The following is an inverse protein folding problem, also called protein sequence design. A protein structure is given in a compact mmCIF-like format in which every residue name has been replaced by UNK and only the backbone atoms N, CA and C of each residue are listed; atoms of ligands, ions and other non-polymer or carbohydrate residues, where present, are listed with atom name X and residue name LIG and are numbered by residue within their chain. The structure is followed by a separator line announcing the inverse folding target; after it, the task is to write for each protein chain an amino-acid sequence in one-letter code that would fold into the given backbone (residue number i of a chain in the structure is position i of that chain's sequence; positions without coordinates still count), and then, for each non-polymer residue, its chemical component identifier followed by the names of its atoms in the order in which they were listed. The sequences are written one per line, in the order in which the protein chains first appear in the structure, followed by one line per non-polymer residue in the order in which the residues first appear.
data_IF_171758574853
#
_entry.id   IF_171758574853
#
_cell.length_a   1.000
_cell.length_b   1.000
_cell.length_c   1.000
_cell.angle_alpha   90.00
_cell.angle_beta   90.00
_cell.angle_gamma   90.00
#
_symmetry.space_group_name_H-M   'P 1'
#
loop_
_entity.id
_entity.type
_entity.pdbx_description
1 polymer ?
#
# COMPACT_ATOMS: atom_id res chain seq x y z
N UNK A 1 3.15 -12.56 20.84
CA UNK A 1 2.87 -13.21 19.40
C UNK A 1 1.94 -12.36 18.45
N UNK A 2 2.18 -11.45 18.02
CA UNK A 2 1.43 -10.86 17.03
C UNK A 2 1.57 -10.97 15.62
N UNK A 3 0.83 -12.20 15.13
CA UNK A 3 0.89 -12.50 13.81
C UNK A 3 0.86 -11.45 12.79
N UNK A 4 2.26 -11.27 11.98
CA UNK A 4 1.67 -10.67 10.58
C UNK A 4 0.44 -10.66 10.15
N UNK A 5 -0.42 -9.63 10.45
CA UNK A 5 -1.82 -9.61 9.84
C UNK A 5 -1.75 -8.83 8.47
N UNK A 6 -1.19 -9.43 7.39
CA UNK A 6 -1.65 -8.78 5.62
C UNK A 6 -2.86 -8.30 5.72
N UNK A 7 -3.13 -7.01 5.61
CA UNK A 7 -4.11 -6.12 5.87
C UNK A 7 -5.02 -6.20 4.26
N UNK A 8 -5.85 -6.45 4.06
CA UNK A 8 -6.68 -6.47 2.60
C UNK A 8 -6.78 -4.81 2.16
N UNK A 9 -5.52 -4.35 0.97
CA UNK A 9 -6.24 -3.23 0.01
C UNK A 9 -6.86 -3.41 -1.10
N UNK A 10 -7.74 -2.63 -0.98
CA UNK A 10 -8.99 -2.81 -2.44
C UNK A 10 -8.40 -1.29 -2.87
N UNK A 11 -8.17 -1.62 -4.62
CA UNK A 11 -7.97 -0.60 -5.05
C UNK A 11 -8.68 -0.79 -6.51
N UNK A 12 -9.00 0.53 -6.96
CA UNK A 12 -9.68 0.61 -8.16
C UNK A 12 -8.35 0.80 -9.73
N UNK A 13 -8.76 -0.23 -10.59
CA UNK A 13 -7.33 -0.06 -11.75
C UNK A 13 -8.43 0.02 -12.76
N UNK A 14 -8.02 0.49 -13.62
CA UNK A 14 -8.29 0.60 -15.12
C UNK A 14 -8.11 -0.50 -15.96
N UNK A 15 -8.85 -1.22 -16.93
CA UNK A 15 -8.25 -2.20 -17.82
C UNK A 15 -7.43 -2.31 -18.04
N UNK A 16 -6.47 -1.20 -18.88
CA UNK A 16 -5.42 -1.29 -19.31
C UNK A 16 -4.28 -1.58 -18.29
N UNK A 17 -4.04 -0.95 -16.71
CA UNK A 17 -3.50 -1.03 -15.77
C UNK A 17 -3.77 -2.55 -15.33
N UNK A 18 -4.75 -3.22 -15.45
CA UNK A 18 -5.06 -4.91 -15.16
C UNK A 18 -4.20 -5.51 -16.43
N UNK A 19 -3.96 -5.21 -17.06
CA UNK A 19 -3.76 -6.13 -18.43
C UNK A 19 -2.26 -5.71 -18.45
N UNK A 20 -1.29 -4.68 -18.02
CA UNK A 20 -0.07 -5.03 -17.85
C UNK A 20 -0.23 -5.70 -16.56
N UNK A 21 -0.24 -5.17 -15.39
CA UNK A 21 -0.16 -6.19 -14.64
C UNK A 21 -0.02 -7.89 -14.77
N UNK A 22 -1.05 -8.33 -15.39
CA UNK A 22 -1.11 -9.74 -15.66
C UNK A 22 -0.05 -10.17 -16.64
N UNK A 23 0.05 -9.49 -17.75
CA UNK A 23 1.61 -9.75 -18.52
C UNK A 23 2.96 -9.33 -18.09
N UNK A 24 2.86 -8.52 -16.95
CA UNK A 24 4.60 -8.64 -16.25
C UNK A 24 4.57 -9.74 -15.40
N UNK A 25 3.31 -9.95 -14.31
CA UNK A 25 3.15 -11.08 -13.87
C UNK A 25 3.42 -12.60 -15.01
N UNK A 26 3.04 -12.76 -16.30
CA UNK A 26 3.11 -13.77 -16.98
C UNK A 26 4.76 -13.78 -17.40
N UNK A 27 5.51 -12.48 -17.43
CA UNK A 27 6.63 -12.68 -18.20
C UNK A 27 7.66 -12.93 -16.83
N UNK A 28 7.55 -12.47 -15.59
CA UNK A 28 7.94 -13.31 -14.88
C UNK A 28 7.40 -14.29 -13.81
N UNK A 29 6.52 -14.92 -14.30
CA UNK A 29 6.26 -16.21 -14.27
C UNK A 29 5.25 -16.13 -12.97
N UNK A 30 4.94 -15.21 -12.33
CA UNK A 30 4.49 -15.25 -10.23
C UNK A 30 3.13 -16.04 -10.86
N UNK A 31 3.01 -16.64 -9.53
CA UNK A 31 1.39 -17.10 -9.24
C UNK A 31 0.51 -16.82 -9.02
N UNK A 32 0.32 -15.67 -8.62
CA UNK A 32 -0.55 -14.74 -8.44
C UNK A 32 -0.67 -13.06 -8.87
N UNK A 33 -1.83 -12.62 -9.40
CA UNK A 33 -1.57 -11.18 -9.33
C UNK A 33 -1.23 -10.37 -7.97
N UNK A 34 -1.76 -11.26 -6.51
CA UNK A 34 -1.32 -10.34 -5.67
C UNK A 34 -0.12 -10.45 -5.41
N UNK A 35 0.97 -11.32 -5.59
CA UNK A 35 2.67 -11.57 -5.96
C UNK A 35 2.56 -10.75 -6.70
N UNK A 36 1.92 -10.42 -7.94
CA UNK A 36 2.34 -9.42 -8.86
C UNK A 36 2.80 -8.02 -8.31
N UNK A 37 1.28 -7.78 -7.91
CA UNK A 37 0.94 -6.62 -7.20
C UNK A 37 2.06 -6.28 -6.02
N UNK A 38 2.45 -6.46 -4.97
CA UNK A 38 3.24 -6.78 -3.91
C UNK A 38 4.93 -6.76 -4.61
N UNK A 39 5.23 -7.26 -5.41
CA UNK A 39 6.95 -7.35 -6.14
C UNK A 39 6.51 -5.57 -6.78
N UNK A 40 5.47 -5.03 -7.72
CA UNK A 40 5.63 -4.24 -7.74
C UNK A 40 5.80 -2.79 -7.40
N UNK A 41 4.86 -2.79 -5.53
CA UNK A 41 4.57 -2.28 -4.74
C UNK A 41 6.19 -1.85 -4.07
N UNK A 42 7.31 -3.21 -3.84
CA UNK A 42 8.33 -3.31 -3.62
C UNK A 42 9.05 -2.65 -4.54
N UNK A 43 9.28 -2.86 -5.46
CA UNK A 43 10.50 -2.39 -6.49
C UNK A 43 10.05 -0.54 -6.48
N UNK A 44 8.63 -0.18 -6.76
CA UNK A 44 8.42 1.44 -6.77
C UNK A 44 9.18 1.59 -5.49
N UNK A 45 8.88 1.14 -3.98
CA UNK A 45 9.17 2.13 -3.03
C UNK A 45 10.49 1.61 -2.62
N UNK A 46 11.53 0.35 -3.29
CA UNK A 46 12.89 0.71 -3.45
C UNK A 46 13.71 1.61 -4.32
N UNK A 47 12.72 1.84 -5.59
CA UNK A 47 13.24 2.82 -6.41
C UNK A 47 13.25 4.48 -6.19
N UNK A 48 12.35 4.59 -5.22
CA UNK A 48 11.98 5.96 -4.97
C UNK A 48 12.83 6.23 -3.27
N UNK A 49 13.71 5.14 -2.96
CA UNK A 49 14.83 4.80 -1.61
C UNK A 49 13.79 5.25 -0.74
N UNK A 50 12.51 4.39 -0.81
CA UNK A 50 12.01 4.23 0.70
C UNK A 50 12.05 3.18 1.56
N UNK A 51 12.86 3.70 2.47
CA UNK A 51 13.17 2.05 3.68
C UNK A 51 11.98 0.92 3.80
N UNK A 52 12.39 0.39 3.77
CA UNK A 52 10.98 -0.65 4.49
C UNK A 52 11.42 -0.47 5.86
N UNK A 53 11.17 0.53 6.55
CA UNK A 53 11.19 0.38 8.22
C UNK A 53 10.36 -0.51 8.53
N UNK A 54 11.61 -1.67 9.31
CA UNK A 54 10.84 -2.75 10.15
C UNK A 54 9.42 -1.99 10.84
N UNK A 55 8.67 -2.30 10.71
CA UNK A 55 7.18 -1.59 11.20
C UNK A 55 7.21 -1.90 12.64
N UNK A 56 8.11 -1.67 14.05
CA UNK A 56 7.34 -1.95 15.00
C UNK A 56 7.13 -0.85 15.71
N UNK A 57 6.92 0.22 15.13
CA UNK A 57 6.26 1.77 15.49
C UNK A 57 5.10 1.58 15.11
N UNK A 58 4.24 1.63 16.17
CA UNK A 58 2.61 1.34 16.12
C UNK A 58 2.03 2.57 15.20
N UNK A 59 1.19 2.95 14.18
CA UNK A 59 0.37 3.71 13.41
C UNK A 59 -0.79 4.48 14.29
N UNK A 60 -0.29 4.73 15.63
CA UNK A 60 -1.18 5.59 16.35
C UNK A 60 -0.71 7.42 16.18
N UNK A 61 0.73 7.38 15.79
CA UNK A 61 1.53 8.64 15.82
C UNK A 61 1.40 9.52 14.26
N UNK A 62 0.79 9.14 13.32
CA UNK A 62 0.48 9.93 12.01
C UNK A 62 -0.98 10.87 12.54
N UNK A 63 -0.77 11.52 12.74
CA UNK A 63 -1.96 12.88 12.69
C UNK A 63 -1.92 13.94 11.06
N UNK A 64 -2.96 13.74 10.69
CA UNK A 64 -3.50 14.52 9.96
C UNK A 64 -4.88 14.80 10.12
N UNK A 65 -5.97 15.46 10.85
CA UNK A 65 -5.84 17.15 10.38
C UNK A 65 -6.04 17.89 11.23
N UNK A 66 -4.80 18.96 11.73
CA UNK A 66 -5.14 20.11 11.82
C UNK A 66 -6.53 20.96 11.92
N UNK A 67 -7.38 21.17 12.26
CA UNK A 67 -8.30 22.41 13.00
C UNK A 67 -8.64 23.24 11.87
N UNK A 68 -10.00 23.85 12.31
CA UNK A 68 -10.64 24.69 11.97
C UNK A 68 -12.11 24.63 12.98
N UNK A 69 -12.25 24.90 14.32
CA UNK A 69 -12.45 26.42 14.87
C UNK A 69 -14.01 26.51 15.08
N UNK A 70 -14.41 26.91 15.76
CA UNK A 70 -15.97 27.93 16.56
C UNK A 70 -16.81 27.34 15.79
N UNK A 71 -18.11 27.83 17.15
CA UNK A 71 -19.43 27.58 17.54
C UNK A 71 -19.89 26.89 18.57
N UNK A 72 -19.40 27.07 19.61
CA UNK A 72 -20.44 28.04 21.06
C UNK A 72 -21.55 27.38 21.30
N UNK A 73 -21.78 27.39 22.22
CA UNK A 73 -23.08 26.98 22.94
C UNK A 73 -24.10 28.00 23.32
N UNK A 74 -25.03 27.93 23.43
CA UNK A 74 -26.72 28.52 23.38
C UNK A 74 -27.75 27.53 23.22
#
# INVERSE_FOLDING_TARGET
MNRDRNERLQIMLSEQELEAIDDWRFQRRMPSRASAVRELLRLGLTSEGVAWAETHEKSKDFGVLERKADGEEG
#
